data_IF_062392921841
#
_entry.id   IF_062392921841
#
_cell.length_a   1.000
_cell.length_b   1.000
_cell.length_c   1.000
_cell.angle_alpha   90.00
_cell.angle_beta   90.00
_cell.angle_gamma   90.00
#
_symmetry.space_group_name_H-M   'P 1'
#
loop_
_entity.id
_entity.type
_entity.pdbx_description
1 polymer ?
#
# COMPACT_ATOMS: atom_id res chain seq x y z
N UNK A 1 5.98 8.77 7.04
CA UNK A 1 5.34 8.55 5.95
C UNK A 1 3.85 7.78 5.87
N UNK A 2 3.13 7.94 5.19
CA UNK A 2 1.92 7.01 4.90
C UNK A 2 1.32 6.75 3.93
N UNK A 3 0.80 5.52 3.36
CA UNK A 3 0.25 5.49 2.06
C UNK A 3 -1.50 5.82 2.26
N UNK A 4 -1.97 5.82 1.31
CA UNK A 4 -3.29 5.94 0.82
C UNK A 4 -3.63 5.62 -0.41
N UNK A 5 -4.77 4.48 -0.60
CA UNK A 5 -5.18 4.74 -1.70
C UNK A 5 -6.06 5.74 -2.79
N UNK A 6 -6.48 5.66 -4.07
CA UNK A 6 -6.66 6.60 -4.83
C UNK A 6 -7.68 7.71 -4.29
N UNK A 7 -9.01 7.09 -3.38
CA UNK A 7 -9.75 7.89 -2.59
C UNK A 7 -9.16 8.80 -1.44
N UNK A 8 -8.22 8.30 -1.03
CA UNK A 8 -7.72 9.05 -0.04
C UNK A 8 -7.67 7.88 1.50
N UNK A 9 -8.31 6.62 1.20
CA UNK A 9 -8.08 5.93 2.30
C UNK A 9 -7.36 5.60 2.90
N UNK A 10 -6.57 5.27 4.19
CA UNK A 10 -5.40 4.82 4.68
C UNK A 10 -5.05 3.48 3.95
N UNK A 11 -4.42 2.90 3.61
CA UNK A 11 -3.50 1.75 3.34
C UNK A 11 -2.89 1.09 4.62
N UNK A 12 -3.82 0.40 5.26
CA UNK A 12 -2.76 -0.68 6.26
C UNK A 12 -2.83 -2.13 5.91
N UNK A 13 -3.09 -2.52 4.90
CA UNK A 13 -3.53 -3.73 4.78
C UNK A 13 -3.35 -4.00 3.66
N UNK A 14 -3.09 -5.36 2.67
CA UNK A 14 -3.18 -5.79 1.39
C UNK A 14 -4.42 -6.34 1.29
N UNK A 15 -5.45 -6.41 1.81
CA UNK A 15 -6.80 -6.34 1.66
C UNK A 15 -7.63 -5.58 0.40
N UNK A 16 -7.86 -6.03 0.04
CA UNK A 16 -8.67 -4.55 -0.80
C UNK A 16 -8.09 -4.07 -1.87
N UNK A 17 -6.42 -4.24 -1.90
CA UNK A 17 -5.41 -3.70 -3.04
C UNK A 17 -5.19 -4.99 -4.00
N UNK A 18 -5.55 -4.34 -5.34
CA UNK A 18 -5.30 -5.07 -6.35
C UNK A 18 -4.16 -4.83 -7.51
N UNK A 19 -3.48 -5.89 -8.08
CA UNK A 19 -2.72 -5.36 -9.27
C UNK A 19 -3.52 -3.85 -10.09
N UNK A 20 -2.52 -3.03 -9.98
CA UNK A 20 -2.65 -1.91 -11.06
C UNK A 20 -3.52 -1.37 -10.30
N UNK A 21 -3.06 -1.07 -9.04
CA UNK A 21 -4.18 0.08 -8.10
C UNK A 21 -3.63 1.21 -7.97
N UNK A 22 -3.84 2.09 -7.63
CA UNK A 22 -3.05 3.41 -7.57
C UNK A 22 -2.99 3.97 -6.11
N UNK A 23 -1.82 3.84 -6.08
CA UNK A 23 -1.14 4.63 -4.65
C UNK A 23 -0.76 5.68 -4.22
N UNK A 24 -0.73 6.24 -3.63
CA UNK A 24 -0.50 8.10 -3.06
C UNK A 24 0.50 7.89 -1.60
N UNK A 25 1.25 7.85 -1.96
CA UNK A 25 2.67 7.79 -0.20
C UNK A 25 2.78 8.94 -0.12
N UNK A 26 2.28 9.31 1.11
CA UNK A 26 2.82 11.05 1.47
C UNK A 26 4.12 10.82 2.18
N UNK A 27 4.81 11.73 1.92
CA UNK A 27 6.38 12.40 2.66
C UNK A 27 6.54 13.24 2.91
N UNK A 28 7.13 14.11 3.84
CA UNK A 28 7.51 15.70 4.42
C UNK A 28 7.22 16.28 3.23
N UNK A 29 7.81 16.15 2.38
CA UNK A 29 7.97 17.38 1.32
C UNK A 29 7.00 16.86 0.07
N UNK A 30 6.14 16.27 0.13
CA UNK A 30 5.34 15.67 -1.05
C UNK A 30 4.29 14.55 -1.38
N UNK A 31 4.02 14.18 -2.01
CA UNK A 31 3.32 12.46 -2.14
C UNK A 31 3.57 12.34 -3.28
N UNK A 32 4.19 11.02 -3.26
CA UNK A 32 5.01 9.70 -4.52
C UNK A 32 3.15 8.90 -5.07
N UNK A 33 3.10 9.09 -6.20
CA UNK A 33 2.02 8.22 -6.74
C UNK A 33 2.42 7.30 -7.13
N UNK A 34 2.00 6.19 -7.29
CA UNK A 34 2.87 4.77 -7.92
C UNK A 34 1.48 3.96 -7.82
N UNK A 35 2.25 2.69 -8.72
CA UNK A 35 1.16 2.14 -9.12
C UNK A 35 1.41 0.34 -8.28
N UNK A 36 0.82 -0.48 -7.77
CA UNK A 36 1.02 -1.95 -6.77
C UNK A 36 1.01 -2.47 -8.42
N UNK A 37 2.23 -3.21 -8.38
CA UNK A 37 2.34 -4.02 -9.25
C UNK A 37 1.99 -5.87 -8.93
N UNK A 38 2.19 -5.72 -7.63
CA UNK A 38 2.41 -7.33 -7.09
C UNK A 38 1.84 -7.15 -5.65
N UNK A 39 1.04 -8.11 -5.22
CA UNK A 39 0.31 -8.16 -4.24
C UNK A 39 0.96 -9.38 -3.34
N UNK A 40 1.41 -9.40 -2.39
CA UNK A 40 1.60 -10.60 -1.58
C UNK A 40 1.20 -10.73 -0.41
N UNK A 41 0.15 -11.31 -0.09
CA UNK A 41 -0.12 -11.69 1.45
C UNK A 41 1.04 -12.22 1.98
N UNK A 42 0.61 -11.69 3.77
CA UNK A 42 1.49 -12.70 4.36
C UNK A 42 0.63 -13.97 5.03
N UNK A 43 1.74 -14.97 5.04
CA UNK A 43 0.68 -15.71 5.40
C UNK A 43 0.87 -15.80 7.05
N UNK A 44 -0.32 -16.48 7.73
CA UNK A 44 -0.09 -16.25 9.04
C UNK A 44 1.26 -16.41 9.87
N UNK A 45 2.34 -16.95 9.49
CA UNK A 45 2.86 -16.78 10.91
C UNK A 45 4.29 -16.13 10.50
N UNK A 46 4.73 -16.22 11.00
CA UNK A 46 5.55 -15.48 10.39
C UNK A 46 6.44 -14.80 10.69
N UNK A 47 6.79 -15.59 11.52
CA UNK A 47 7.72 -14.70 11.55
C UNK A 47 8.36 -14.72 11.04
N UNK A 48 8.92 -14.00 11.29
CA UNK A 48 9.62 -13.85 11.13
C UNK A 48 10.57 -13.69 10.80
N UNK A 49 10.58 -13.84 11.07
CA UNK A 49 11.53 -13.13 11.26
C UNK A 49 12.08 -12.81 11.44
#
# INVERSE_FOLDING_TARGET
SYVCDEGGSNINSVEGIRPDDTLNIYVTDGIITATATKITKKEGTENDD
#
